data_IF_276819091405
#
_entry.id   IF_276819091405
#
_cell.length_a   1.000
_cell.length_b   1.000
_cell.length_c   1.000
_cell.angle_alpha   90.00
_cell.angle_beta   90.00
_cell.angle_gamma   90.00
#
_symmetry.space_group_name_H-M   'P 1'
#
loop_
_entity.id
_entity.type
_entity.pdbx_description
1 polymer ?
#
# COMPACT_ATOMS: atom_id res chain seq x y z
N UNK A 1 3.66 35.86 -0.01
CA UNK A 1 4.44 35.13 1.06
C UNK A 1 3.68 34.12 1.25
N UNK A 2 4.39 32.80 1.62
CA UNK A 2 3.20 31.42 1.57
C UNK A 2 3.87 31.10 2.99
N UNK A 3 3.26 31.22 4.04
CA UNK A 3 4.08 30.71 5.17
C UNK A 3 3.74 28.98 5.13
N UNK A 4 5.40 28.84 5.51
CA UNK A 4 5.13 26.90 5.64
C UNK A 4 4.19 26.52 6.64
N UNK A 5 3.60 25.69 6.85
CA UNK A 5 2.49 25.64 7.92
C UNK A 5 3.59 24.08 8.39
N UNK A 6 4.74 24.28 8.25
CA UNK A 6 5.32 23.02 9.13
C UNK A 6 4.63 21.37 9.19
N UNK A 7 3.97 20.87 7.72
CA UNK A 7 3.78 19.57 7.94
C UNK A 7 4.83 18.74 8.02
N UNK A 8 4.89 17.89 9.00
CA UNK A 8 5.46 16.31 9.21
C UNK A 8 5.43 15.88 7.75
N UNK A 9 6.97 15.50 8.01
CA UNK A 9 7.56 14.40 6.72
C UNK A 9 7.69 13.01 6.98
N UNK A 10 7.64 12.09 6.11
CA UNK A 10 8.03 10.54 6.35
C UNK A 10 7.40 10.23 7.64
N UNK A 11 8.59 9.99 8.25
CA UNK A 11 8.39 8.81 10.15
C UNK A 11 8.77 10.14 10.77
N UNK A 12 8.94 11.50 10.38
CA UNK A 12 9.20 12.27 11.57
C UNK A 12 8.67 12.44 13.05
N UNK A 13 7.42 11.85 13.39
CA UNK A 13 7.23 11.83 14.79
C UNK A 13 7.20 10.07 15.15
N UNK A 14 8.18 9.25 14.31
CA UNK A 14 8.32 8.11 15.03
C UNK A 14 9.67 8.40 15.80
N UNK A 15 9.49 7.65 16.77
CA UNK A 15 10.75 7.28 17.67
C UNK A 15 12.04 6.29 17.23
N UNK A 16 13.28 7.07 16.96
CA UNK A 16 14.28 6.66 16.62
C UNK A 16 14.95 6.06 18.01
N UNK A 17 16.14 4.96 17.25
CA UNK A 17 17.15 4.55 18.10
C UNK A 17 17.93 6.29 18.65
N UNK A 18 18.69 5.84 19.87
CA UNK A 18 19.27 6.26 20.44
C UNK A 18 20.61 6.61 19.57
N UNK A 19 20.92 7.94 19.71
CA UNK A 19 22.72 8.09 18.89
C UNK A 19 23.67 7.36 19.72
N UNK A 20 24.11 6.84 18.83
CA UNK A 20 25.39 5.59 19.01
C UNK A 20 24.52 4.49 19.72
N UNK A 21 23.44 4.09 19.68
CA UNK A 21 22.64 2.89 19.66
C UNK A 21 23.45 1.63 18.90
N UNK A 22 23.42 0.71 19.04
CA UNK A 22 23.89 -0.80 18.03
C UNK A 22 23.16 -0.71 16.97
N UNK A 23 23.68 -1.17 15.87
CA UNK A 23 22.91 -1.36 14.39
C UNK A 23 22.00 -2.69 14.60
N UNK A 24 20.81 -1.98 14.47
CA UNK A 24 19.43 -3.25 14.59
C UNK A 24 19.88 -4.36 13.81
N UNK A 25 19.46 -5.68 13.54
CA UNK A 25 19.81 -6.51 12.55
C UNK A 25 18.34 -7.32 12.43
N UNK A 26 18.49 -8.44 11.31
CA UNK A 26 17.04 -8.69 10.74
C UNK A 26 16.56 -9.24 12.08
N UNK A 27 17.31 -10.84 12.72
CA UNK A 27 17.20 -11.21 13.65
C UNK A 27 16.09 -10.68 14.66
N UNK A 28 16.46 -9.15 14.98
CA UNK A 28 15.66 -8.33 16.13
C UNK A 28 14.35 -8.41 15.57
N UNK A 29 13.97 -8.42 14.36
CA UNK A 29 12.28 -8.24 13.77
C UNK A 29 11.74 -9.77 13.23
N UNK A 30 12.45 -10.85 13.22
CA UNK A 30 11.94 -12.01 12.85
C UNK A 30 11.56 -12.70 14.47
N UNK A 31 10.46 -12.77 14.28
CA UNK A 31 9.66 -13.67 15.54
C UNK A 31 10.06 -15.09 16.03
N UNK A 32 9.77 -16.18 16.83
CA UNK A 32 10.24 -16.89 17.25
C UNK A 32 9.13 -18.28 16.55
N UNK A 33 7.78 -17.31 16.15
CA UNK A 33 7.36 -18.37 15.19
C UNK A 33 7.37 -18.81 13.87
N UNK A 34 6.95 -20.31 14.01
CA UNK A 34 7.44 -21.25 12.90
C UNK A 34 6.18 -20.61 11.52
N UNK A 35 6.83 -20.09 10.50
CA UNK A 35 6.14 -19.58 9.28
C UNK A 35 5.25 -20.50 8.81
N UNK A 36 4.19 -20.44 8.46
CA UNK A 36 3.27 -21.54 7.67
C UNK A 36 2.56 -21.74 6.25
N UNK A 37 3.46 -20.83 5.81
CA UNK A 37 3.15 -20.73 4.08
C UNK A 37 3.59 -22.29 3.38
N UNK A 38 3.27 -22.41 2.20
CA UNK A 38 3.67 -23.19 1.49
C UNK A 38 5.07 -23.19 0.72
N UNK A 39 5.55 -24.33 0.89
CA UNK A 39 7.21 -24.32 0.19
C UNK A 39 7.16 -23.23 -1.70
N UNK A 40 7.98 -22.82 -1.44
CA UNK A 40 8.26 -21.88 -2.59
C UNK A 40 7.03 -20.83 -2.84
N UNK A 41 5.92 -20.35 -1.43
CA UNK A 41 5.26 -19.30 -1.56
C UNK A 41 5.91 -17.44 -1.48
N UNK A 42 5.63 -16.73 -2.57
CA UNK A 42 6.05 -15.54 -2.22
C UNK A 42 6.10 -14.57 -1.29
N UNK A 43 5.20 -14.99 0.00
CA UNK A 43 5.58 -14.47 1.22
C UNK A 43 6.41 -14.62 1.92
N UNK A 44 7.14 -15.60 1.77
CA UNK A 44 8.54 -15.55 2.29
C UNK A 44 9.41 -14.84 1.94
N UNK A 45 9.90 -14.41 0.54
CA UNK A 45 10.35 -13.47 0.14
C UNK A 45 9.72 -11.99 0.76
N UNK A 46 9.10 -12.10 0.96
CA UNK A 46 8.37 -10.23 1.39
C UNK A 46 8.52 -10.22 2.47
N UNK A 47 8.79 -11.17 2.99
CA UNK A 47 8.57 -11.58 5.04
C UNK A 47 10.13 -11.33 4.85
N UNK A 48 11.13 -11.93 4.27
CA UNK A 48 12.48 -12.05 4.26
C UNK A 48 13.10 -10.42 4.04
N UNK A 49 12.51 -9.84 3.10
CA UNK A 49 12.69 -8.51 2.53
C UNK A 49 12.61 -7.64 3.60
N UNK A 50 11.32 -7.41 4.31
CA UNK A 50 11.19 -6.75 4.93
C UNK A 50 11.45 -6.84 6.42
N UNK A 51 11.76 -7.76 6.80
CA UNK A 51 12.53 -8.12 8.37
C UNK A 51 14.10 -7.51 7.99
N UNK A 52 14.87 -7.61 6.60
CA UNK A 52 16.07 -7.07 6.20
C UNK A 52 16.30 -5.66 5.93
N UNK A 53 15.27 -5.26 5.58
CA UNK A 53 14.59 -3.58 5.66
C UNK A 53 14.68 -2.54 6.97
N UNK A 54 13.73 -3.24 8.06
CA UNK A 54 13.02 -2.50 8.67
C UNK A 54 14.51 -1.82 9.67
N UNK A 55 15.56 -2.70 9.88
CA UNK A 55 16.58 -2.46 10.90
C UNK A 55 17.31 -0.72 9.79
N UNK A 56 16.88 -0.53 8.55
CA UNK A 56 17.56 0.40 8.29
C UNK A 56 17.33 1.76 8.59
N UNK A 57 16.00 1.38 9.06
CA UNK A 57 14.73 2.70 9.28
C UNK A 57 15.24 3.30 10.54
N UNK A 58 16.13 2.22 11.40
CA UNK A 58 16.56 3.23 12.44
C UNK A 58 15.10 3.44 13.90
N UNK A 59 14.07 3.06 13.37
CA UNK A 59 13.07 3.03 14.40
C UNK A 59 12.81 2.05 15.50
N UNK A 60 12.51 2.30 16.48
CA UNK A 60 12.21 1.62 17.86
C UNK A 60 11.41 0.24 17.48
N UNK A 61 11.65 -0.84 17.83
CA UNK A 61 11.01 -1.85 17.34
C UNK A 61 9.30 -1.87 17.47
N UNK A 62 9.26 -1.25 18.95
CA UNK A 62 8.04 -1.00 19.83
C UNK A 62 6.82 0.39 18.78
N UNK A 63 7.55 0.87 17.72
CA UNK A 63 6.97 1.68 17.34
C UNK A 63 6.66 1.21 15.84
N UNK A 64 6.76 -0.05 15.47
CA UNK A 64 6.57 0.05 14.16
C UNK A 64 5.02 -1.46 14.70
N UNK A 65 4.26 -1.12 13.72
CA UNK A 65 2.96 -1.95 14.00
C UNK A 65 2.47 -2.39 12.48
N UNK A 66 2.56 -3.72 12.60
CA UNK A 66 1.73 -4.27 11.31
C UNK A 66 0.36 -5.00 11.65
N UNK A 67 -0.25 -4.46 11.11
CA UNK A 67 -1.68 -5.38 11.34
C UNK A 67 -2.23 -5.30 10.06
N UNK A 68 -3.15 -6.87 9.78
CA UNK A 68 -3.83 -7.74 8.70
C UNK A 68 -4.74 -8.17 9.40
N UNK A 69 -6.10 -8.15 7.82
CA UNK A 69 -7.04 -8.71 7.36
C UNK A 69 -6.80 -10.05 7.33
N UNK A 70 -7.43 -11.19 7.04
CA UNK A 70 -7.62 -12.37 7.01
C UNK A 70 -6.95 -12.96 5.22
N UNK A 71 -6.08 -14.02 5.16
CA UNK A 71 -5.90 -14.55 4.64
C UNK A 71 -4.56 -15.33 4.51
N UNK A 72 -3.37 -15.94 3.43
CA UNK A 72 -2.53 -16.48 3.57
C UNK A 72 -1.26 -15.63 4.38
N UNK A 73 -1.48 -13.96 2.99
CA UNK A 73 -0.67 -12.30 3.42
C UNK A 73 -0.93 -12.64 4.76
N UNK A 74 -2.21 -12.29 5.41
CA UNK A 74 -2.76 -11.84 6.89
C UNK A 74 -1.97 -12.47 7.63
N UNK A 75 -1.44 -13.51 7.60
CA UNK A 75 -0.32 -14.31 8.38
C UNK A 75 0.64 -13.23 9.43
N UNK A 76 1.12 -12.40 8.48
CA UNK A 76 2.58 -11.80 8.37
C UNK A 76 2.70 -10.76 9.63
N UNK A 77 2.09 -10.72 10.49
CA UNK A 77 2.45 -10.23 11.74
C UNK A 77 2.40 -10.66 13.27
N UNK A 78 1.81 -12.04 12.74
CA UNK A 78 2.87 -13.18 13.26
C UNK A 78 4.74 -13.60 13.41
N UNK A 79 4.88 -13.31 12.26
CA UNK A 79 6.15 -13.24 11.86
C UNK A 79 7.10 -12.80 11.87
N UNK A 80 6.42 -11.06 12.72
CA UNK A 80 7.25 -10.17 13.14
C UNK A 80 7.63 -9.70 14.64
N UNK A 81 8.46 -9.48 14.76
CA UNK A 81 8.80 -9.42 16.57
C UNK A 81 8.80 -7.94 16.87
N UNK A 82 7.15 -7.16 16.53
CA UNK A 82 6.65 -6.16 16.78
C UNK A 82 5.58 -6.26 17.43
N UNK A 83 5.09 -4.85 17.73
CA UNK A 83 3.58 -5.12 17.78
C UNK A 83 2.68 -5.20 16.76
N UNK A 84 1.62 -5.95 16.50
CA UNK A 84 0.73 -6.20 15.22
C UNK A 84 -0.22 -6.78 15.93
N UNK A 85 -1.35 -6.68 14.74
CA UNK A 85 -2.67 -7.16 15.41
C UNK A 85 -3.33 -7.93 13.76
N UNK A 86 -3.75 -9.29 14.23
CA UNK A 86 -4.36 -10.00 13.41
C UNK A 86 -6.37 -10.03 13.44
N UNK A 87 -6.73 -8.53 12.58
CA UNK A 87 -7.70 -8.69 12.96
C UNK A 87 -8.85 -8.85 11.85
N UNK A 88 -9.89 -8.47 11.23
CA UNK A 88 -10.60 -9.63 10.81
C UNK A 88 -10.69 -9.07 9.21
N UNK A 89 -11.80 -9.98 8.24
CA UNK A 89 -11.05 -10.08 6.53
C UNK A 89 -11.73 -8.76 6.25
N UNK A 90 -10.53 -8.21 5.35
CA UNK A 90 -11.17 -6.55 5.14
C UNK A 90 -11.28 -5.53 6.22
N UNK A 91 -11.10 -5.61 7.39
CA UNK A 91 -10.65 -4.47 8.21
C UNK A 91 -9.62 -3.84 8.88
N UNK A 92 -8.72 -4.49 7.76
CA UNK A 92 -7.13 -3.85 8.97
C UNK A 92 -6.96 -2.35 8.38
N UNK A 93 -7.72 -2.21 6.89
CA UNK A 93 -7.41 -0.31 6.59
C UNK A 93 -8.22 0.31 7.46
N UNK A 94 -9.59 -0.57 8.27
CA UNK A 94 -9.99 0.52 9.45
C UNK A 94 -9.66 0.85 10.63
N UNK A 95 -8.96 -0.26 10.91
CA UNK A 95 -8.34 -0.65 12.31
C UNK A 95 -7.40 0.16 12.56
N UNK A 96 -6.11 0.08 11.32
CA UNK A 96 -4.95 0.66 11.33
C UNK A 96 -5.49 2.59 11.39
N UNK A 97 -6.68 2.78 11.03
CA UNK A 97 -7.43 4.54 10.76
C UNK A 97 -7.09 4.92 12.09
N UNK A 98 -7.67 3.75 12.76
CA UNK A 98 -8.01 4.45 14.38
C UNK A 98 -7.11 4.41 15.31
N UNK A 99 -5.73 3.54 15.02
CA UNK A 99 -4.39 3.85 15.43
C UNK A 99 -3.78 5.00 15.20
N UNK A 100 -3.98 4.87 13.36
CA UNK A 100 -2.54 6.40 13.51
C UNK A 100 -3.63 7.77 14.17
N UNK A 101 -5.14 7.67 13.85
CA UNK A 101 -5.37 8.51 14.77
C UNK A 101 -4.97 9.28 15.97
N UNK A 102 -5.36 8.02 16.66
CA UNK A 102 -4.85 7.95 18.33
C UNK A 102 -3.40 7.63 18.35
N UNK A 103 -2.51 7.46 17.96
CA UNK A 103 -1.25 7.29 17.94
C UNK A 103 -0.19 7.67 16.95
N UNK A 104 0.00 8.79 16.78
CA UNK A 104 1.29 9.94 15.64
C UNK A 104 2.30 9.30 15.49
N UNK A 105 3.06 8.66 17.13
CA UNK A 105 4.28 8.03 17.04
C UNK A 105 4.54 6.73 16.16
N UNK A 106 3.62 5.95 15.80
CA UNK A 106 3.68 4.49 15.46
C UNK A 106 4.04 4.42 13.53
N UNK A 107 5.02 3.87 13.25
CA UNK A 107 4.96 3.64 11.99
C UNK A 107 3.60 2.26 12.00
N UNK A 108 2.61 2.50 10.81
CA UNK A 108 1.79 1.71 11.01
C UNK A 108 1.99 0.85 9.69
N UNK A 109 1.97 -0.16 9.05
CA UNK A 109 2.21 -1.05 8.30
C UNK A 109 0.62 -2.04 7.69
N UNK A 110 -0.06 -2.18 6.85
CA UNK A 110 -1.03 -2.97 6.74
C UNK A 110 -0.70 -3.97 5.82
N UNK A 111 -0.83 -5.47 6.07
CA UNK A 111 -0.29 -6.40 5.31
C UNK A 111 -2.09 -6.90 4.51
N UNK A 112 -1.83 -7.57 3.31
CA UNK A 112 -3.40 -8.01 2.85
C UNK A 112 -3.48 -8.31 2.14
N UNK A 113 -3.88 -9.32 1.82
CA UNK A 113 -4.67 -9.89 -0.04
C UNK A 113 -5.26 -9.28 -0.77
N UNK A 114 -5.21 -9.18 -2.18
CA UNK A 114 -5.69 -8.88 -3.16
C UNK A 114 -7.18 -9.14 -2.86
N UNK A 115 -7.83 -10.74 -2.38
CA UNK A 115 -9.07 -10.44 -1.53
C UNK A 115 -9.67 -9.97 -0.66
N UNK A 116 -8.79 -9.60 0.22
CA UNK A 116 -8.95 -9.09 1.57
C UNK A 116 -9.34 -7.64 1.43
N UNK A 117 -8.22 -6.94 0.51
CA UNK A 117 -8.54 -5.78 0.35
C UNK A 117 -9.37 -5.36 -0.87
N UNK A 118 -9.48 -5.92 -1.74
CA UNK A 118 -10.45 -5.41 -3.38
C UNK A 118 -11.69 -5.91 -3.18
N UNK A 119 -11.99 -7.20 -2.26
CA UNK A 119 -13.35 -7.64 -2.28
C UNK A 119 -13.56 -7.19 -1.09
N UNK A 120 -14.04 -7.83 0.13
CA UNK A 120 -14.68 -7.70 1.37
C UNK A 120 -14.13 -6.05 2.56
N UNK A 121 -12.49 -5.72 1.83
CA UNK A 121 -12.25 -4.43 1.95
C UNK A 121 -12.39 -3.94 1.48
N UNK A 122 -13.05 -3.50 -0.05
CA UNK A 122 -12.87 -2.37 -1.00
C UNK A 122 -13.13 -1.24 -0.80
N UNK A 123 -14.23 -1.41 -0.06
CA UNK A 123 -14.99 0.51 0.78
C UNK A 123 -13.63 0.64 1.63
N UNK A 124 -13.28 -0.02 2.41
CA UNK A 124 -12.19 0.67 3.61
C UNK A 124 -10.98 0.70 3.11
N UNK A 125 -10.63 0.31 2.10
CA UNK A 125 -9.52 0.45 1.23
C UNK A 125 -9.55 1.98 0.39
N UNK A 126 -10.01 1.98 -0.18
CA UNK A 126 -10.87 3.69 -1.11
C UNK A 126 -10.78 4.36 -0.03
N UNK A 127 -11.34 4.41 1.08
CA UNK A 127 -11.71 5.62 1.81
C UNK A 127 -10.49 5.73 2.64
N UNK A 128 -9.77 4.96 3.33
CA UNK A 128 -7.80 5.36 3.49
C UNK A 128 -7.03 5.61 3.08
N UNK A 129 -7.50 5.60 1.30
CA UNK A 129 -6.49 6.42 0.40
C UNK A 129 -7.06 7.77 0.34
N UNK A 130 -8.45 7.64 0.10
CA UNK A 130 -9.00 9.11 -0.13
C UNK A 130 -9.15 10.11 1.26
N UNK A 131 -8.80 10.04 2.33
CA UNK A 131 -9.05 10.42 3.35
C UNK A 131 -7.16 10.84 3.83
N UNK A 132 -6.30 9.87 2.93
CA UNK A 132 -4.60 9.80 3.34
C UNK A 132 -4.22 10.18 4.79
N UNK A 133 -4.96 8.74 5.18
CA UNK A 133 -4.35 8.16 6.26
C UNK A 133 -3.23 7.87 6.33
N UNK A 134 -2.22 7.99 7.32
CA UNK A 134 -0.68 8.36 7.44
C UNK A 134 0.11 6.65 7.28
N UNK A 135 -0.24 5.83 6.84
CA UNK A 135 -0.38 4.14 6.67
C UNK A 135 0.60 3.71 5.89
N UNK A 136 0.99 2.55 5.79
CA UNK A 136 1.79 1.72 4.34
C UNK A 136 0.77 0.69 4.51
N UNK A 137 0.18 0.67 3.26
CA UNK A 137 -0.77 -0.85 2.82
C UNK A 137 0.11 -1.65 1.55
N UNK A 138 0.30 -2.80 1.85
CA UNK A 138 1.27 -4.09 1.16
C UNK A 138 0.30 -4.96 1.09
N UNK A 139 -0.43 -5.14 -0.44
CA UNK A 139 -1.24 -6.10 -0.88
C UNK A 139 -0.65 -7.09 -1.69
N UNK A 140 -1.08 -7.96 -1.51
CA UNK A 140 0.25 -9.05 -2.14
C UNK A 140 -1.00 -9.73 -2.93
N UNK A 141 -0.80 -9.31 -4.25
CA UNK A 141 -1.76 -9.84 -5.19
C UNK A 141 -0.79 -10.96 -5.94
N UNK A 142 -1.92 -12.29 -5.49
CA UNK A 142 -1.39 -13.41 -6.00
C UNK A 142 -2.42 -14.03 -7.07
N UNK A 143 -3.12 -13.15 -7.12
CA UNK A 143 -4.84 -13.37 -8.08
C UNK A 143 -5.51 -14.50 -7.79
N UNK A 144 -5.65 -14.80 -6.80
CA UNK A 144 -6.23 -15.75 -5.88
C UNK A 144 -6.80 -16.18 -3.99
N UNK A 145 -7.73 -16.54 -3.67
CA UNK A 145 -7.77 -16.49 -2.53
C UNK A 145 -7.17 -18.27 -2.11
N UNK A 146 -5.62 -17.68 -1.66
CA UNK A 146 -5.24 -19.30 -1.63
C UNK A 146 -5.87 -20.24 0.01
N UNK A 147 -5.67 -19.32 1.49
CA UNK A 147 -6.09 -19.79 2.41
C UNK A 147 -7.60 -20.45 2.28
N UNK A 148 -8.45 -20.16 1.81
CA UNK A 148 -9.97 -20.55 1.43
C UNK A 148 -9.74 -21.67 0.28
N UNK A 149 -8.61 -22.28 -0.19
CA UNK A 149 -8.17 -23.29 -0.83
C UNK A 149 -8.35 -23.10 -2.88
N UNK A 150 -8.84 -21.73 -2.62
CA UNK A 150 -8.44 -21.39 -4.45
C UNK A 150 -9.60 -21.22 -5.29
N UNK A 151 -10.25 -20.19 -4.49
CA UNK A 151 -11.56 -19.32 -5.35
C UNK A 151 -11.06 -17.80 -6.25
N UNK A 152 -11.26 -17.84 -6.91
CA UNK A 152 -10.88 -16.55 -7.84
C UNK A 152 -11.13 -15.64 -6.93
N UNK A 153 -10.15 -14.51 -7.30
CA UNK A 153 -10.05 -13.15 -6.56
C UNK A 153 -10.34 -12.11 -7.36
N UNK A 154 -10.76 -10.67 -6.73
CA UNK A 154 -10.96 -9.44 -7.84
C UNK A 154 -9.56 -9.10 -8.73
N UNK A 155 -8.50 -10.09 -8.69
CA UNK A 155 -7.17 -9.60 -9.77
C UNK A 155 -7.27 -10.78 -10.31
N UNK A 156 -8.12 -11.94 -10.43
CA UNK A 156 -8.22 -13.27 -11.38
C UNK A 156 -8.77 -13.09 -12.62
N UNK A 157 -7.72 -13.41 -13.28
CA UNK A 157 -8.23 -13.47 -15.16
C UNK A 157 -9.32 -13.90 -15.04
N UNK A 158 -10.00 -12.95 -16.57
CA UNK A 158 -11.71 -13.70 -17.15
C UNK A 158 -10.92 -14.92 -17.63
N UNK A 159 -11.54 -15.84 -17.64
CA UNK A 159 -11.33 -16.96 -17.86
C UNK A 159 -11.03 -18.15 -17.11
N UNK A 160 -10.09 -17.26 -15.77
CA UNK A 160 -9.89 -18.06 -14.70
C UNK A 160 -10.58 -19.36 -14.06
N UNK A 161 -10.11 -20.75 -14.46
CA UNK A 161 -10.79 -21.55 -14.18
C UNK A 161 -10.49 -22.15 -12.11
N UNK A 162 -11.35 -21.93 -11.58
CA UNK A 162 -10.71 -22.20 -9.97
C UNK A 162 -12.27 -23.34 -9.74
N UNK A 163 -12.00 -23.41 -8.18
CA UNK A 163 -13.06 -24.18 -7.29
C UNK A 163 -14.35 -23.86 -7.64
N UNK A 164 -14.83 -21.86 -7.47
CA UNK A 164 -15.76 -21.61 -7.47
C UNK A 164 -16.25 -21.43 -8.75
N UNK A 165 -15.52 -20.81 -9.74
CA UNK A 165 -15.85 -20.51 -11.01
C UNK A 165 -14.89 -21.99 -12.32
N UNK A 166 -15.77 -23.23 -12.38
CA UNK A 166 -15.47 -24.07 -13.19
C UNK A 166 -15.71 -24.09 -14.23
N UNK A 167 -16.46 -23.05 -14.82
CA UNK A 167 -16.24 -22.41 -16.22
C UNK A 167 -15.29 -21.44 -16.51
N UNK A 168 -14.30 -20.95 -15.63
CA UNK A 168 -13.94 -19.63 -15.58
C UNK A 168 -14.80 -18.51 -15.14
N UNK A 169 -14.11 -17.45 -14.72
CA UNK A 169 -14.56 -16.50 -14.14
C UNK A 169 -14.79 -15.57 -15.66
N UNK A 170 -15.84 -15.04 -15.69
CA UNK A 170 -16.33 -14.09 -16.24
C UNK A 170 -16.29 -12.91 -15.53
N UNK A 171 -16.16 -12.34 -14.28
CA UNK A 171 -15.50 -10.96 -13.66
C UNK A 171 -14.45 -10.23 -14.49
N UNK A 172 -14.51 -8.62 -14.82
CA UNK A 172 -13.22 -8.00 -15.20
C UNK A 172 -12.27 -7.65 -14.02
N UNK A 173 -11.13 -8.28 -13.89
CA UNK A 173 -10.38 -7.92 -13.01
C UNK A 173 -10.01 -6.35 -12.45
N UNK A 174 -9.84 -6.02 -11.36
CA UNK A 174 -9.51 -4.76 -10.99
C UNK A 174 -7.78 -4.68 -11.28
N UNK A 175 -7.78 -3.53 -11.33
CA UNK A 175 -5.97 -3.30 -11.70
C UNK A 175 -6.04 -2.43 -9.84
N UNK A 176 -5.21 -2.94 -8.96
CA UNK A 176 -5.35 -2.07 -7.86
C UNK A 176 -4.81 -0.84 -7.73
N UNK A 177 -3.17 -0.27 -9.06
CA UNK A 177 -3.05 0.54 -9.13
C UNK A 177 -3.47 1.91 -9.73
N UNK A 178 -4.18 1.03 -10.54
CA UNK A 178 -6.02 2.54 -11.36
C UNK A 178 -6.75 2.63 -10.21
N UNK A 179 -7.32 1.68 -9.24
CA UNK A 179 -7.97 1.86 -8.03
C UNK A 179 -7.83 2.80 -7.03
N UNK A 180 -6.32 2.61 -7.04
CA UNK A 180 -5.90 3.69 -5.90
C UNK A 180 -5.47 5.63 -6.60
N UNK A 181 -5.06 5.24 -7.79
CA UNK A 181 -5.06 6.00 -8.33
C UNK A 181 -6.04 7.07 -8.41
N UNK A 182 -7.49 6.65 -8.93
CA UNK A 182 -9.03 6.71 -8.72
C UNK A 182 -9.71 7.39 -7.67
N UNK A 183 -8.63 6.64 -6.53
CA UNK A 183 -9.23 6.78 -5.14
C UNK A 183 -8.61 8.34 -4.34
N UNK A 184 -7.58 8.99 -5.39
CA UNK A 184 -6.86 10.03 -5.12
C UNK A 184 -5.84 9.38 -3.91
N UNK A 185 -5.40 8.40 -4.15
CA UNK A 185 -3.91 8.00 -3.42
C UNK A 185 -2.71 9.03 -3.42
N UNK A 186 -1.68 9.24 -2.62
CA UNK A 186 -0.76 10.49 -2.26
C UNK A 186 0.46 9.59 -3.10
N UNK A 187 0.46 8.21 -2.47
CA UNK A 187 1.42 7.11 -3.08
C UNK A 187 1.31 6.21 -3.65
N UNK A 188 1.59 5.61 -5.01
CA UNK A 188 0.97 4.41 -4.96
C UNK A 188 2.43 3.26 -6.01
N UNK A 189 2.73 2.49 -5.57
CA UNK A 189 3.67 1.86 -6.18
C UNK A 189 3.49 0.16 -6.68
N UNK A 190 4.28 -0.23 -7.07
CA UNK A 190 4.18 -1.73 -7.83
C UNK A 190 5.45 -2.79 -7.76
N UNK A 191 5.32 -3.86 -6.98
CA UNK A 191 6.81 -4.11 -7.34
C UNK A 191 6.20 -6.16 -7.43
N UNK A 192 7.95 -6.43 -7.58
CA UNK A 192 7.98 -8.12 -7.40
C UNK A 192 8.33 -8.73 -5.63
N UNK A 193 8.10 -9.85 -5.27
CA UNK A 193 8.59 -10.70 -4.61
C UNK A 193 9.66 -11.43 -4.64
N UNK A 194 10.03 -11.35 -6.51
CA UNK A 194 11.37 -12.08 -6.77
C UNK A 194 12.12 -10.97 -6.82
N UNK A 195 11.85 -9.61 -6.77
CA UNK A 195 13.22 -8.47 -6.89
C UNK A 195 13.40 -7.74 -6.02
N UNK A 196 14.08 -8.39 -4.92
CA UNK A 196 13.54 -7.82 -3.44
C UNK A 196 14.95 -6.59 -3.27
N UNK A 197 15.50 -6.26 -4.46
CA UNK A 197 16.19 -4.98 -4.94
C UNK A 197 14.99 -4.01 -4.83
N UNK A 198 14.44 -4.41 -5.70
CA UNK A 198 13.14 -3.37 -6.04
C UNK A 198 12.38 -2.92 -4.79
N UNK A 199 12.13 -4.51 -4.77
CA UNK A 199 10.73 -4.31 -3.80
C UNK A 199 11.66 -3.46 -2.25
N UNK A 200 12.56 -3.36 -2.02
CA UNK A 200 13.56 -2.77 -0.64
C UNK A 200 13.29 -1.37 -1.18
N UNK A 201 13.63 -1.11 -2.56
CA UNK A 201 13.63 0.36 -2.89
C UNK A 201 12.27 1.08 -2.69
N UNK A 202 11.17 0.20 -3.22
CA UNK A 202 9.84 0.62 -2.57
C UNK A 202 9.20 0.97 -1.48
N UNK A 203 9.73 -0.01 -0.55
CA UNK A 203 9.65 -0.29 0.73
C UNK A 203 10.03 0.45 1.61
N UNK A 204 10.99 1.56 0.86
CA UNK A 204 11.64 2.64 1.71
C UNK A 204 10.85 3.81 1.24
N UNK A 205 10.81 3.76 -0.30
CA UNK A 205 9.83 5.13 -0.91
C UNK A 205 8.41 5.34 0.08
N UNK A 206 7.96 4.06 0.37
CA UNK A 206 7.01 3.85 0.89
C UNK A 206 6.88 4.15 2.77
N UNK A 207 8.30 3.89 3.09
CA UNK A 207 7.91 4.24 4.38
C UNK A 207 8.31 5.87 4.69
N UNK A 208 9.30 6.41 3.54
CA UNK A 208 9.25 7.89 3.65
C UNK A 208 8.40 8.65 3.36
N UNK A 209 7.39 8.07 2.56
CA UNK A 209 5.82 8.78 2.41
C UNK A 209 4.96 9.10 3.47
N UNK A 210 5.02 10.31 4.07
CA UNK A 210 3.64 10.93 4.93
C UNK A 210 1.85 10.75 4.30
N UNK A 211 1.53 9.76 4.41
CA UNK A 211 0.34 9.64 4.17
C UNK A 211 -0.47 8.13 3.66
N UNK A 212 -1.19 7.72 2.96
CA UNK A 212 -1.63 6.76 2.56
C UNK A 212 -0.56 5.91 1.07
N UNK A 213 0.17 4.80 1.71
CA UNK A 213 0.83 4.67 0.36
C UNK A 213 0.34 3.31 0.18
N UNK A 214 0.07 2.84 -0.93
CA UNK A 214 -0.18 1.95 -1.53
C UNK A 214 0.94 1.05 -2.59
N UNK A 215 1.73 -0.18 -1.78
CA UNK A 215 2.32 -0.94 -2.73
C UNK A 215 1.71 -2.31 -2.95
N UNK A 216 1.49 -2.23 -4.36
CA UNK A 216 1.04 -3.89 -5.14
C UNK A 216 2.22 -4.44 -5.45
N UNK A 217 2.16 -5.87 -4.72
CA UNK A 217 3.14 -7.08 -4.57
C UNK A 217 2.94 -8.30 -5.22
N UNK A 218 3.34 -8.32 -6.65
CA UNK A 218 2.84 -9.52 -7.37
C UNK A 218 3.63 -10.74 -6.56
N UNK A 219 2.84 -11.73 -6.39
CA UNK A 219 3.24 -12.45 -5.12
C UNK A 219 2.99 -13.97 -5.77
N UNK A 220 3.75 -14.84 -5.93
CA UNK A 220 3.05 -16.06 -6.09
C UNK A 220 2.82 -17.31 -5.10
N UNK A 221 1.07 -17.42 -5.64
CA UNK A 221 0.98 -18.70 -4.74
C UNK A 221 1.01 -19.91 -5.42
N UNK A 222 2.31 -21.17 -4.85
CA UNK A 222 2.50 -22.55 -5.46
C UNK A 222 1.32 -23.58 -5.76
N UNK A 223 0.10 -23.40 -4.71
CA UNK A 223 -0.70 -24.30 -4.71
C UNK A 223 -1.59 -23.80 -5.65
N UNK A 224 -2.13 -23.06 -5.76
CA UNK A 224 -3.53 -22.79 -6.17
C UNK A 224 -3.51 -21.69 -7.46
N UNK A 225 -2.42 -20.65 -7.69
CA UNK A 225 -2.32 -19.97 -8.68
C UNK A 225 -0.70 -20.12 -9.14
N UNK A 226 -0.27 -21.23 -9.52
CA UNK A 226 1.63 -20.85 -9.78
C UNK A 226 2.23 -20.35 -10.91
N UNK A 227 3.05 -19.81 -10.89
CA UNK A 227 3.64 -19.27 -12.29
C UNK A 227 2.53 -18.18 -12.81
N UNK A 228 1.94 -17.42 -12.01
CA UNK A 228 1.19 -16.36 -12.27
C UNK A 228 1.96 -14.80 -12.67
N UNK A 229 3.33 -15.07 -12.52
CA UNK A 229 3.94 -13.64 -12.69
C UNK A 229 4.93 -14.34 -13.23
N UNK A 230 5.50 -15.23 -13.68
CA UNK A 230 6.44 -15.76 -14.23
C UNK A 230 7.39 -15.53 -15.18
N UNK A 231 6.34 -14.89 -16.04
CA UNK A 231 6.82 -13.57 -17.18
C UNK A 231 7.59 -12.87 -16.78
N UNK A 232 7.35 -12.59 -15.80
CA UNK A 232 8.39 -11.01 -15.14
C UNK A 232 9.63 -11.90 -14.44
N UNK A 233 9.82 -12.75 -13.90
CA UNK A 233 11.00 -13.22 -13.21
C UNK A 233 12.00 -13.73 -14.05
N UNK A 234 12.10 -14.31 -15.25
CA UNK A 234 13.16 -14.99 -15.86
C UNK A 234 14.09 -13.33 -16.53
N UNK A 235 14.83 -13.35 -16.13
CA UNK A 235 16.07 -11.81 -16.70
C UNK A 235 15.74 -11.39 -17.84
N UNK A 236 15.81 -12.35 -19.06
CA UNK A 236 15.69 -11.78 -20.44
C UNK A 236 13.89 -11.36 -21.11
N UNK A 237 13.21 -11.99 -20.46
CA UNK A 237 11.86 -11.68 -20.17
C UNK A 237 11.53 -10.21 -19.94
N UNK A 238 12.63 -10.36 -18.67
CA UNK A 238 11.96 -9.20 -17.47
C UNK A 238 12.55 -7.70 -17.98
N UNK A 239 13.48 -7.78 -18.49
CA UNK A 239 14.06 -6.87 -19.46
C UNK A 239 12.90 -6.08 -20.20
N UNK A 240 12.59 -6.92 -21.09
CA UNK A 240 11.27 -6.80 -22.30
C UNK A 240 10.07 -6.20 -21.57
N UNK A 241 10.00 -6.63 -20.66
CA UNK A 241 8.82 -6.66 -19.88
C UNK A 241 8.18 -5.49 -19.15
N UNK A 242 9.31 -5.53 -17.92
CA UNK A 242 9.46 -4.80 -17.02
C UNK A 242 9.47 -3.06 -17.26
N UNK A 243 8.31 -2.34 -17.52
CA UNK A 243 8.94 -0.53 -17.53
C UNK A 243 9.01 -0.22 -16.17
N UNK A 244 11.02 0.37 -15.30
CA UNK A 244 10.43 0.68 -14.53
C UNK A 244 10.72 1.98 -14.31
N UNK A 245 9.39 2.27 -13.61
CA UNK A 245 9.52 4.12 -12.96
C UNK A 245 10.41 4.27 -12.63
N UNK A 246 11.28 5.46 -12.54
CA UNK A 246 12.17 6.27 -12.03
C UNK A 246 11.67 7.65 -12.25
N UNK A 247 12.18 8.32 -11.04
CA UNK A 247 11.72 9.91 -11.31
C UNK A 247 12.16 11.05 -11.91
N UNK A 248 11.97 11.21 -12.78
CA UNK A 248 12.75 12.14 -13.82
C UNK A 248 13.56 11.38 -14.77
N UNK A 249 13.77 10.39 -15.13
CA UNK A 249 13.97 9.39 -16.52
C UNK A 249 13.32 8.62 -17.03
N UNK A 250 13.41 8.78 -18.97
CA UNK A 250 13.08 8.19 -19.84
C UNK A 250 11.89 7.04 -20.06
N UNK A 251 10.44 7.00 -19.70
CA UNK A 251 9.98 5.69 -19.95
C UNK A 251 10.33 4.31 -20.85
N UNK A 252 11.59 3.80 -20.44
CA UNK A 252 12.05 2.99 -21.24
C UNK A 252 12.09 1.44 -20.92
N UNK A 253 12.27 0.67 -22.09
CA UNK A 253 11.70 -0.54 -21.58
C UNK A 253 12.70 -1.44 -22.90
N UNK A 254 13.81 -3.06 -22.35
CA UNK A 254 14.18 -3.45 -23.62
C UNK A 254 15.63 -2.67 -23.54
N UNK A 255 16.62 -3.56 -24.40
CA UNK A 255 18.01 -3.01 -24.41
C UNK A 255 17.97 -3.18 -25.94
N UNK A 256 19.17 -2.74 -26.77
CA UNK A 256 19.60 -2.74 -28.02
C UNK A 256 18.49 -2.49 -29.03
N UNK A 257 18.30 -3.29 -30.36
CA UNK A 257 17.26 -3.36 -31.19
C UNK A 257 15.49 -3.85 -30.80
N UNK A 258 15.64 -3.95 -29.48
CA UNK A 258 14.50 -4.43 -28.54
C UNK A 258 13.82 -3.29 -27.64
N UNK A 259 14.85 -1.96 -28.29
CA UNK A 259 14.89 -1.08 -26.92
C UNK A 259 13.74 -0.44 -27.38
N UNK A 260 12.20 -0.54 -26.40
CA UNK A 260 11.10 0.65 -26.63
C UNK A 260 10.97 1.70 -25.69
N UNK A 261 10.40 2.65 -25.91
CA UNK A 261 9.85 4.08 -25.45
C UNK A 261 7.88 4.20 -25.68
N UNK A 262 8.01 4.62 -24.17
CA UNK A 262 6.32 5.10 -23.78
C UNK A 262 6.05 6.90 -24.55
N UNK A 263 5.47 6.66 -25.45
CA UNK A 263 5.16 8.08 -25.98
C UNK A 263 3.76 8.42 -25.95
N UNK A 264 2.84 9.22 -25.81
CA UNK A 264 1.62 10.07 -26.26
C UNK A 264 1.40 9.99 -27.26
N UNK A 265 -0.08 9.32 -27.61
CA UNK A 265 -0.47 9.66 -28.95
C UNK A 265 -1.13 11.07 -29.22
N UNK A 266 -1.64 10.77 -30.47
CA UNK A 266 -2.71 12.31 -30.25
C UNK A 266 -3.97 12.44 -29.59
N UNK A 267 -4.78 11.21 -29.77
CA UNK A 267 -5.53 11.47 -28.61
C UNK A 267 -5.19 11.50 -27.23
N UNK A 268 -4.30 11.60 -26.60
CA UNK A 268 -3.47 11.18 -25.42
C UNK A 268 -3.56 10.36 -24.76
N UNK A 269 -3.79 9.39 -25.13
CA UNK A 269 -3.78 7.85 -24.77
C UNK A 269 -1.48 7.77 -24.90
N UNK A 270 -1.51 6.96 -24.21
CA UNK A 270 -0.28 6.14 -24.06
C UNK A 270 0.06 4.60 -24.94
N UNK A 271 1.38 4.72 -25.88
CA UNK A 271 1.56 4.00 -26.36
C UNK A 271 3.21 3.39 -26.22
N UNK A 272 3.34 2.23 -26.50
CA UNK A 272 4.72 1.46 -26.11
C UNK A 272 5.52 1.28 -27.56
N UNK A 273 6.35 1.76 -27.83
CA UNK A 273 7.00 2.29 -29.56
C UNK A 273 8.63 1.98 -29.51
N UNK A 274 8.86 1.14 -30.53
CA UNK A 274 10.55 0.62 -30.78
C UNK A 274 10.99 2.04 -30.52
N UNK A 275 12.00 2.18 -29.88
CA UNK A 275 12.91 3.14 -30.19
C UNK A 275 13.33 3.75 -31.41
N UNK A 276 13.51 2.85 -32.66
CA UNK A 276 13.75 3.68 -33.98
C UNK A 276 12.63 3.78 -34.82
N UNK A 277 11.72 4.14 -33.75
CA UNK A 277 10.51 4.98 -34.20
C UNK A 277 10.43 6.76 -34.41
N UNK A 278 11.72 7.15 -33.38
CA UNK A 278 12.19 8.14 -33.41
C UNK A 278 11.83 9.59 -32.74
N UNK A 279 10.44 9.26 -31.91
CA UNK A 279 9.49 10.26 -31.05
C UNK A 279 10.18 10.18 -29.55
N UNK A 280 9.83 10.93 -29.05
CA UNK A 280 10.55 11.11 -27.72
C UNK A 280 10.07 10.86 -26.84
N UNK A 281 10.72 9.37 -26.07
CA UNK A 281 10.46 8.82 -25.08
C UNK A 281 9.75 10.43 -23.89
N UNK A 282 8.45 9.72 -23.41
CA UNK A 282 7.77 10.28 -22.01
C UNK A 282 8.97 10.79 -20.33
N UNK A 283 9.07 11.43 -19.92
CA UNK A 283 9.79 11.62 -18.88
C UNK A 283 8.65 10.87 -17.58
N UNK A 284 9.11 10.06 -16.67
CA UNK A 284 8.34 9.57 -15.61
C UNK A 284 8.63 10.80 -14.08
N UNK A 285 7.04 11.50 -14.35
CA UNK A 285 7.04 12.04 -12.89
C UNK A 285 6.55 11.80 -11.74
N UNK A 286 6.70 11.07 -11.09
CA UNK A 286 6.11 10.54 -9.52
C UNK A 286 5.52 11.76 -8.98
N UNK A 287 6.20 12.96 -8.99
CA UNK A 287 5.11 13.93 -7.98
C UNK A 287 4.45 14.84 -8.83
N UNK A 288 4.38 14.66 -10.00
CA UNK A 288 3.10 14.97 -10.85
C UNK A 288 2.05 15.21 -9.83
N UNK A 289 1.10 16.47 -9.82
CA UNK A 289 0.20 16.89 -9.05
C UNK A 289 -1.06 15.91 -9.48
N UNK A 290 -1.14 16.59 -10.99
CA UNK A 290 -2.65 15.48 -11.87
C UNK A 290 -1.92 13.97 -11.84
N UNK A 291 -2.54 13.63 -11.13
CA UNK A 291 -2.46 11.88 -11.58
C UNK A 291 -2.79 11.08 -13.04
N UNK A 292 -2.82 12.05 -13.84
CA UNK A 292 -3.59 11.43 -15.11
C UNK A 292 -2.57 10.59 -15.77
N UNK A 293 -0.94 11.56 -15.54
CA UNK A 293 -0.08 10.05 -16.68
C UNK A 293 0.13 9.18 -15.42
N UNK A 294 0.33 8.94 -14.22
CA UNK A 294 0.54 8.02 -13.09
C UNK A 294 -0.58 6.85 -13.80
N UNK A 295 -1.85 6.94 -13.88
CA UNK A 295 -3.37 6.79 -14.28
C UNK A 295 -2.74 5.81 -15.59
N UNK A 296 -2.62 6.74 -16.35
CA UNK A 296 -2.48 6.00 -17.68
C UNK A 296 -1.43 4.72 -17.73
N UNK A 297 0.27 5.15 -17.35
CA UNK A 297 1.20 4.32 -16.80
C UNK A 297 0.46 2.96 -15.81
N UNK A 298 -0.82 3.18 -15.55
CA UNK A 298 -1.15 1.84 -14.88
C UNK A 298 -1.65 1.01 -15.61
N UNK A 299 -2.38 1.75 -17.09
CA UNK A 299 -3.25 0.59 -17.67
C UNK A 299 -2.35 0.69 -19.53
N UNK A 300 -1.10 0.40 -19.31
CA UNK A 300 0.13 -0.44 -20.25
C UNK A 300 0.20 -2.28 -20.04
N UNK A 301 -0.35 -2.13 -18.85
CA UNK A 301 -0.16 -3.63 -18.49
C UNK A 301 -1.59 -4.47 -19.08
N UNK A 302 -0.75 -5.78 -20.15
CA UNK A 302 -2.00 -6.31 -20.59
C UNK A 302 -1.93 -7.83 -19.49
N UNK A 303 -3.16 -8.80 -19.69
CA UNK A 303 -3.26 -9.78 -19.78
C UNK A 303 -1.80 -10.94 -19.65
N UNK A 304 -1.02 -10.39 -20.87
CA UNK A 304 -0.51 -11.01 -21.46
C UNK A 304 1.48 -10.45 -20.99
N UNK A 305 1.00 -9.41 -20.27
CA UNK A 305 2.00 -8.66 -19.34
C UNK A 305 3.00 -8.56 -19.73
N UNK A 306 2.74 -7.59 -21.38
CA UNK A 306 3.96 -7.60 -22.00
C UNK A 306 4.16 -6.04 -21.56
N UNK A 307 3.99 -5.36 -21.32
CA UNK A 307 4.46 -3.77 -20.65
C UNK A 307 4.19 -3.67 -19.62
N UNK A 308 4.51 -4.18 -18.20
CA UNK A 308 4.61 -4.24 -17.07
C UNK A 308 4.71 -2.77 -16.37
N UNK A 309 4.22 -2.04 -15.66
CA UNK A 309 5.24 -1.13 -15.16
C UNK A 309 5.22 -1.54 -13.43
N UNK A 310 6.42 -0.86 -13.09
CA UNK A 310 7.05 -1.72 -11.93
C UNK A 310 8.02 -0.18 -11.02
N UNK A 311 7.70 0.09 -9.54
CA UNK A 311 8.32 1.19 -9.35
C UNK A 311 7.04 2.12 -8.76
N UNK A 312 7.77 3.18 -8.08
CA UNK A 312 6.47 4.71 -7.45
C UNK A 312 5.92 5.05 -9.06
N UNK A 313 4.56 4.92 -9.03
CA UNK A 313 3.75 5.73 -9.70
C UNK A 313 3.60 7.06 -9.54
N UNK A 314 3.25 6.97 -7.97
CA UNK A 314 3.18 8.63 -7.29
C UNK A 314 3.37 8.68 -6.20
N UNK A 315 3.91 9.78 -5.96
CA UNK A 315 4.16 10.30 -4.50
C UNK A 315 4.50 11.66 -4.01
N UNK A 316 3.17 11.71 -3.90
CA UNK A 316 2.74 13.86 -3.98
C UNK A 316 2.60 13.81 -2.35
N UNK A 317 2.81 15.12 -1.60
CA UNK A 317 2.24 15.11 -0.76
C UNK A 317 0.97 15.85 -0.36
N UNK A 318 0.16 15.48 0.70
CA UNK A 318 -1.24 15.95 0.82
C UNK A 318 -1.51 15.97 2.54
N UNK A 319 -2.09 16.86 3.41
CA UNK A 319 -2.38 17.09 4.77
C UNK A 319 -3.00 15.57 4.94
N UNK A 320 -2.65 14.68 5.94
CA UNK A 320 -3.05 13.45 6.46
C UNK A 320 -4.47 13.88 7.14
N UNK A 321 -5.30 13.09 6.87
CA UNK A 321 -6.43 12.71 7.93
C UNK A 321 -6.23 12.66 9.39
N UNK A 322 -5.27 11.94 9.94
CA UNK A 322 -4.97 11.44 11.23
C UNK A 322 -4.80 13.16 11.90
N UNK A 323 -3.37 13.73 11.06
CA UNK A 323 -2.86 15.16 12.01
C UNK A 323 -3.99 16.23 11.85
N UNK A 324 -4.91 16.47 10.82
CA UNK A 324 -5.64 17.23 10.58
C UNK A 324 -6.76 16.94 11.93
N UNK A 325 -7.45 15.69 12.51
CA UNK A 325 -8.21 15.23 13.14
C UNK A 325 -7.37 15.61 14.66
N UNK A 326 -6.50 15.47 14.63
CA UNK A 326 -5.65 15.82 15.79
C UNK A 326 -5.41 17.33 16.09
N UNK A 327 -5.01 18.00 15.05
CA UNK A 327 -5.12 19.73 15.40
C UNK A 327 -6.59 19.82 15.54
N UNK A 328 -7.39 19.28 15.12
CA UNK A 328 -8.98 19.67 15.31
C UNK A 328 -9.42 19.16 16.85
N UNK A 329 -9.03 18.48 17.81
CA UNK A 329 -8.79 18.50 18.72
C UNK A 329 -8.06 19.18 19.75
N UNK A 330 -6.87 19.69 19.53
CA UNK A 330 -5.81 20.68 19.59
C UNK A 330 -6.62 21.38 20.05
N UNK A 331 -7.08 21.97 18.63
CA UNK A 331 -7.85 23.15 18.69
C UNK A 331 -8.99 23.87 19.50
N UNK A 332 -9.94 22.36 19.23
CA UNK A 332 -11.08 22.49 20.62
C UNK A 332 -10.52 21.95 22.31
N UNK A 333 -9.84 22.12 22.31
CA UNK A 333 -8.87 21.99 23.60
C UNK A 333 -8.51 22.80 24.16
N UNK A 334 -8.28 23.83 23.73
CA UNK A 334 -6.98 25.12 23.56
C UNK A 334 -7.26 25.48 24.82
N UNK A 335 -8.77 25.99 25.13
CA UNK A 335 -9.01 26.97 26.92
C UNK A 335 -9.36 25.81 27.70
N UNK A 336 -8.34 24.49 27.90
CA UNK A 336 -8.68 23.16 28.63
C UNK A 336 -9.51 22.62 28.65
N UNK A 337 -9.52 20.71 29.01
CA UNK A 337 -10.08 19.71 28.81
C UNK A 337 -11.69 19.91 28.76
N UNK A 338 -12.63 19.79 28.61
CA UNK A 338 -14.10 19.77 28.62
C UNK A 338 -14.32 18.98 30.32
N UNK A 339 -15.18 19.48 31.27
CA UNK A 339 -15.32 19.35 32.31
C UNK A 339 -16.48 18.38 32.24
N UNK A 340 -16.49 17.74 33.49
CA UNK A 340 -17.92 17.45 33.32
C UNK A 340 -19.30 18.37 33.76
N UNK A 341 -19.08 19.31 34.41
CA UNK A 341 -19.75 20.55 34.69
C UNK A 341 -20.30 21.25 33.26
N UNK A 342 -19.43 21.27 32.13
CA UNK A 342 -19.36 21.91 31.12
C UNK A 342 -20.22 21.04 29.77
N UNK A 343 -20.23 19.86 30.38
CA UNK A 343 -20.89 18.77 29.40
C UNK A 343 -22.45 18.86 30.06
N UNK A 344 -22.02 18.60 31.51
CA UNK A 344 -23.55 18.78 32.16
C UNK A 344 -24.77 19.79 31.66
N UNK A 345 -24.13 21.61 32.07
CA UNK A 345 -24.28 22.40 31.42
C UNK A 345 -25.08 22.06 29.79
N UNK A 346 -24.23 22.07 29.02
CA UNK A 346 -24.72 21.83 27.22
C UNK A 346 -25.87 20.54 27.48
N UNK A 347 -25.86 19.58 28.38
CA UNK A 347 -26.70 18.51 28.27
C UNK A 347 -28.29 18.95 28.53
N UNK A 348 -27.85 19.72 29.81
CA UNK A 348 -28.97 20.09 30.65
C UNK A 348 -29.87 21.49 30.11
N UNK A 349 -28.91 22.03 28.94
CA UNK A 349 -29.46 23.39 28.25
C UNK A 349 -29.88 24.30 29.21
N UNK A 350 -30.59 25.56 28.84
CA UNK A 350 -30.88 26.54 29.78
C UNK A 350 -32.56 26.63 30.08
N UNK A 351 -33.25 25.28 29.71
CA UNK A 351 -34.41 25.00 29.57
C UNK A 351 -34.65 23.36 30.20
N UNK A 352 -34.53 23.63 31.62
CA UNK A 352 -34.66 22.21 32.41
C UNK A 352 -36.07 22.74 32.81
N UNK A 353 -37.24 21.80 33.43
CA UNK A 353 -38.14 21.86 33.92
C UNK A 353 -38.13 20.50 34.86
N UNK A 354 -38.78 20.82 36.64
CA UNK A 354 -38.56 19.88 37.47
C UNK A 354 -40.01 18.96 37.32
N UNK A 355 -39.95 17.79 36.98
CA UNK A 355 -40.93 16.85 37.12
C UNK A 355 -41.33 17.16 38.91
N UNK A 356 -42.03 17.53 39.80
CA UNK A 356 -42.57 17.35 40.37
C UNK A 356 -43.16 15.90 40.82
N UNK A 357 -42.64 15.29 41.85
CA UNK A 357 -42.71 13.81 42.54
C UNK A 357 -44.31 14.02 42.87
N UNK A 358 -45.57 13.42 42.42
CA UNK A 358 -47.01 13.16 43.03
C UNK A 358 -46.74 13.12 44.01
N UNK A 359 -47.55 13.44 45.03
CA UNK A 359 -47.93 13.24 46.40
C UNK A 359 -48.89 11.93 46.89
#
# INVERSE_FOLDING_TARGET
MTIDLGMPSGLADVPRLPDGAAPQTKKQFTSDQEVRWCPGCGDYAVLATMQGFLPELGLRRENIVFISGIGCSSRFPYYMNTYGMHSIHGRAPAIATGLAVSRPDLSIWVVTGDGDALSIGGNHLVHALRRNVNLKILLFNNRIYGLTKGQYSPTSETGKVTKSTPAGSVDNPFNPVSLALGAEATFVARTLDSDRKHLTEVLRAAAEHRGTALVEIYQNCPIFNDGAFDVLKDRDQAQARLLRLQHGEPLTLGEGDEARVVVREADGSLAVVPASDGRPALVHDAHAADPSLAFALSRLDSPDMTHVPVGVFRDVERPTYDDLVRAQVTTASADGPPTTEALQSLIAGNDTWTVGGGA
#
